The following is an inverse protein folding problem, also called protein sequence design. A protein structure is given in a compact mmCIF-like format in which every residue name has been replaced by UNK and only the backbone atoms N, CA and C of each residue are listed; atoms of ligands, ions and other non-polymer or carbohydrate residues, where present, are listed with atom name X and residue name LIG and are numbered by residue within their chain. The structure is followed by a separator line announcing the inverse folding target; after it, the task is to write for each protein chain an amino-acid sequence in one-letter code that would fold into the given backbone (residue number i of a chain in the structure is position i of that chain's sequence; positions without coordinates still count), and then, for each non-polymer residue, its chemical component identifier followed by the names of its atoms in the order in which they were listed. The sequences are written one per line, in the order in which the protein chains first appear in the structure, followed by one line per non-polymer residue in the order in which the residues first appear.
data_IF_808571973324
#
_entry.id   IF_808571973324
#
_cell.length_a   1.000
_cell.length_b   1.000
_cell.length_c   1.000
_cell.angle_alpha   90.00
_cell.angle_beta   90.00
_cell.angle_gamma   90.00
#
_symmetry.space_group_name_H-M   'P 1'
#
loop_
_entity.id
_entity.type
_entity.pdbx_description
1 polymer ?
#
# COMPACT_ATOMS: atom_id res chain seq x y z
N UNK A 1 30.53 -6.50 -3.22
CA UNK A 1 29.66 -7.27 -3.94
C UNK A 1 29.73 -8.83 -3.53
N UNK A 2 28.04 -8.94 -2.89
CA UNK A 2 27.82 -10.17 -2.28
C UNK A 2 27.43 -11.30 -3.56
N UNK A 3 28.41 -12.40 -3.51
CA UNK A 3 27.88 -13.52 -4.41
C UNK A 3 26.69 -14.47 -4.40
N UNK A 4 25.69 -14.67 -4.55
CA UNK A 4 24.70 -15.56 -4.59
C UNK A 4 24.71 -16.67 -5.62
N UNK A 5 24.33 -18.05 -5.32
CA UNK A 5 24.17 -19.09 -6.00
C UNK A 5 22.38 -19.23 -6.31
N UNK A 6 22.80 -19.36 -7.70
CA UNK A 6 21.34 -20.07 -7.63
C UNK A 6 20.82 -22.08 -6.95
N UNK A 7 20.16 -22.31 -6.81
CA UNK A 7 19.52 -23.76 -6.09
C UNK A 7 19.19 -24.53 -7.62
N UNK A 8 19.33 -25.38 -7.51
CA UNK A 8 18.71 -26.56 -8.22
C UNK A 8 17.16 -26.67 -9.09
N UNK A 9 16.67 -25.49 -7.88
CA UNK A 9 14.94 -25.09 -8.03
C UNK A 9 15.32 -23.98 -8.63
N UNK A 10 15.70 -23.58 -8.74
CA UNK A 10 15.99 -21.96 -9.56
C UNK A 10 15.66 -20.75 -8.78
N UNK A 11 16.06 -20.95 -7.10
CA UNK A 11 16.13 -20.16 -6.04
C UNK A 11 17.23 -19.34 -5.53
N UNK A 12 17.15 -18.30 -5.63
CA UNK A 12 18.56 -17.15 -5.32
C UNK A 12 18.39 -16.81 -3.44
N UNK A 13 19.36 -17.34 -3.04
CA UNK A 13 19.04 -16.74 -1.75
C UNK A 13 19.73 -15.43 -1.53
N UNK A 14 19.12 -14.44 -1.17
CA UNK A 14 19.47 -13.11 -0.65
C UNK A 14 20.02 -13.17 0.85
N UNK A 15 21.12 -12.69 0.50
CA UNK A 15 22.34 -12.52 1.81
C UNK A 15 21.41 -11.40 2.51
N UNK A 16 22.14 -11.67 4.10
CA UNK A 16 21.26 -10.75 4.97
C UNK A 16 20.99 -9.84 5.46
N UNK A 17 22.69 -8.75 4.95
CA UNK A 17 22.99 -7.37 4.21
C UNK A 17 21.90 -6.89 3.47
N UNK A 18 21.46 -7.63 2.56
CA UNK A 18 21.04 -7.03 1.24
C UNK A 18 19.49 -7.14 1.53
N UNK A 19 18.73 -8.35 2.58
CA UNK A 19 17.25 -8.34 2.93
C UNK A 19 17.11 -6.93 4.15
N UNK A 20 18.50 -6.82 5.01
CA UNK A 20 17.75 -5.74 6.04
C UNK A 20 18.50 -4.42 5.47
N UNK A 21 19.13 -4.17 4.40
CA UNK A 21 18.71 -2.65 3.48
C UNK A 21 17.40 -2.57 2.99
N UNK A 22 17.07 -3.90 2.48
CA UNK A 22 15.79 -3.41 1.64
C UNK A 22 14.32 -3.21 2.54
N UNK A 23 14.85 -3.48 3.61
CA UNK A 23 13.44 -3.91 4.58
C UNK A 23 12.34 -5.02 3.97
N UNK A 24 12.37 -5.70 3.77
CA UNK A 24 11.63 -6.72 3.25
C UNK A 24 11.51 -7.81 4.36
N UNK A 25 10.20 -8.27 4.29
CA UNK A 25 9.83 -9.15 5.34
C UNK A 25 9.57 -10.38 4.65
N UNK A 26 9.77 -11.84 5.53
CA UNK A 26 9.68 -12.93 5.45
C UNK A 26 7.99 -13.24 4.49
N UNK A 27 7.87 -13.82 3.61
CA UNK A 27 6.66 -14.42 2.92
C UNK A 27 6.12 -12.70 2.18
N UNK A 28 6.93 -12.16 1.84
CA UNK A 28 6.56 -10.59 1.40
C UNK A 28 6.14 -11.13 -0.27
N UNK A 29 5.67 -10.60 -0.79
CA UNK A 29 5.78 -11.22 -2.39
C UNK A 29 6.61 -10.33 -3.25
N UNK A 30 7.37 -10.34 -4.15
CA UNK A 30 8.28 -9.46 -4.84
C UNK A 30 8.21 -10.22 -6.31
N UNK A 31 8.13 -8.72 -6.84
CA UNK A 31 7.86 -9.01 -8.11
C UNK A 31 9.76 -8.77 -9.51
N UNK A 32 9.64 -9.89 -9.99
CA UNK A 32 11.14 -9.90 -10.53
C UNK A 32 10.66 -9.27 -12.07
N UNK A 33 11.85 -8.37 -12.43
CA UNK A 33 11.32 -7.38 -13.52
C UNK A 33 13.03 -7.64 -14.18
N UNK A 34 12.52 -8.44 -15.57
CA UNK A 34 14.15 -8.21 -16.49
C UNK A 34 14.60 -7.35 -17.58
N UNK A 35 15.55 -6.87 -16.92
CA UNK A 35 16.55 -5.69 -16.75
C UNK A 35 17.68 -5.51 -18.25
N UNK A 36 17.20 -6.86 -18.62
CA UNK A 36 18.05 -7.46 -20.09
C UNK A 36 19.54 -8.04 -19.09
N UNK A 37 20.68 -7.21 -18.50
CA UNK A 37 21.73 -7.58 -18.07
C UNK A 37 21.36 -7.88 -16.27
N UNK A 38 20.46 -8.02 -15.79
CA UNK A 38 20.17 -8.39 -14.35
C UNK A 38 18.92 -8.48 -14.46
N UNK A 39 18.49 -8.74 -13.03
CA UNK A 39 16.91 -9.03 -12.47
C UNK A 39 16.86 -7.90 -11.18
N UNK A 40 15.66 -6.95 -11.44
CA UNK A 40 15.41 -5.98 -10.26
C UNK A 40 13.94 -6.49 -9.55
N UNK A 41 13.76 -6.67 -8.16
CA UNK A 41 13.72 -7.43 -7.54
C UNK A 41 12.77 -6.29 -6.44
N UNK A 42 11.39 -5.94 -6.98
CA UNK A 42 10.42 -4.99 -6.03
C UNK A 42 9.29 -5.50 -5.19
N UNK A 43 8.92 -4.63 -4.21
CA UNK A 43 7.84 -5.28 -3.46
C UNK A 43 6.18 -5.10 -4.71
N UNK A 44 5.53 -6.52 -4.49
CA UNK A 44 4.50 -5.89 -5.43
C UNK A 44 3.43 -5.26 -4.16
N UNK A 45 3.15 -4.08 -4.58
CA UNK A 45 2.31 -3.12 -4.13
C UNK A 45 1.03 -4.47 -3.81
N UNK A 46 0.19 -3.94 -2.60
CA UNK A 46 -0.74 -4.89 -2.40
C UNK A 46 -1.95 -4.54 -3.23
N UNK A 47 -1.74 -3.02 -3.44
CA UNK A 47 -2.95 -2.34 -4.28
C UNK A 47 -2.37 -1.94 -5.68
N UNK A 48 -3.20 -1.46 -6.18
CA UNK A 48 -2.76 -1.12 -7.60
C UNK A 48 -2.75 0.23 -7.43
N UNK A 49 -2.20 0.96 -8.41
CA UNK A 49 -1.76 2.73 -8.17
C UNK A 49 -3.34 3.21 -8.34
N UNK A 50 -3.60 3.81 -7.27
CA UNK A 50 -4.90 4.69 -7.28
C UNK A 50 -4.69 6.06 -8.03
N UNK A 51 -5.94 7.09 -8.35
CA UNK A 51 -5.45 7.85 -8.78
C UNK A 51 -6.17 9.09 -7.89
N UNK A 52 -6.42 10.34 -7.37
CA UNK A 52 -6.76 11.29 -6.59
C UNK A 52 -8.69 10.76 -7.01
N UNK A 53 -8.77 11.27 -8.48
CA UNK A 53 -10.10 10.76 -8.60
C UNK A 53 -10.82 9.28 -7.63
N UNK A 54 -10.30 8.16 -7.99
CA UNK A 54 -10.76 7.05 -7.47
C UNK A 54 -11.12 6.78 -5.88
N UNK A 55 -10.23 7.81 -5.12
CA UNK A 55 -10.17 7.63 -3.62
C UNK A 55 -10.88 9.09 -2.86
N UNK A 56 -11.09 9.94 -4.02
CA UNK A 56 -11.85 11.19 -3.65
C UNK A 56 -13.67 11.41 -3.78
N UNK A 57 -13.81 9.54 -3.36
CA UNK A 57 -15.54 9.64 -3.40
C UNK A 57 -16.13 10.64 -2.50
N UNK A 58 -16.01 11.13 -1.56
CA UNK A 58 -16.76 12.06 -0.22
C UNK A 58 -16.28 13.63 -0.60
N UNK A 59 -15.23 13.95 -1.61
CA UNK A 59 -14.92 15.28 -1.74
C UNK A 59 -15.69 16.33 -2.43
N UNK A 60 -16.77 15.22 -3.91
CA UNK A 60 -17.78 15.88 -4.20
C UNK A 60 -19.25 16.73 -3.64
N UNK A 61 -18.77 16.76 -1.56
CA UNK A 61 -19.98 17.30 -0.93
C UNK A 61 -20.00 18.58 -1.60
N UNK A 62 -21.84 18.33 -2.33
CA UNK A 62 -22.24 19.95 -3.21
C UNK A 62 -22.98 20.75 -2.01
N UNK A 63 -23.42 20.11 -0.88
CA UNK A 63 -24.50 20.86 0.17
C UNK A 63 -24.27 22.24 0.79
N UNK A 64 -24.75 22.31 1.31
CA UNK A 64 -24.48 23.68 2.37
C UNK A 64 -23.47 23.36 3.05
N UNK A 65 -22.83 24.07 3.74
CA UNK A 65 -22.09 24.01 4.53
C UNK A 65 -23.01 23.79 5.85
N UNK A 66 -22.72 22.41 6.91
CA UNK A 66 -23.50 22.60 8.16
C UNK A 66 -22.49 23.61 9.23
N UNK A 67 -23.39 24.16 9.77
CA UNK A 67 -22.95 24.94 10.91
C UNK A 67 -22.72 23.69 12.33
N UNK A 68 -22.16 24.68 13.18
CA UNK A 68 -21.59 23.77 14.77
C UNK A 68 -22.79 23.34 14.99
N UNK A 69 -24.06 23.91 15.45
CA UNK A 69 -25.26 24.00 15.83
C UNK A 69 -26.09 23.19 15.33
N UNK A 70 -26.12 23.02 13.55
CA UNK A 70 -25.69 21.89 13.27
C UNK A 70 -26.09 20.77 12.97
N UNK A 71 -24.83 20.18 13.43
CA UNK A 71 -24.07 19.05 13.94
C UNK A 71 -24.47 18.78 14.99
N UNK A 72 -24.48 19.79 16.34
CA UNK A 72 -24.96 19.36 17.42
C UNK A 72 -26.07 18.81 17.65
N UNK A 73 -27.43 19.34 16.63
CA UNK A 73 -28.80 19.40 17.00
C UNK A 73 -28.90 17.71 16.49
N UNK A 74 -28.24 17.87 15.56
CA UNK A 74 -28.25 16.09 14.61
C UNK A 74 -27.82 15.00 15.45
N UNK A 75 -26.92 15.45 16.22
CA UNK A 75 -26.63 14.25 17.71
C UNK A 75 -27.12 14.09 18.84
N UNK A 76 -27.83 15.26 18.63
CA UNK A 76 -28.78 15.40 19.87
C UNK A 76 -30.32 14.46 19.08
N UNK A 77 -30.15 14.02 17.93
CA UNK A 77 -31.45 13.82 17.32
C UNK A 77 -31.39 12.39 17.58
N UNK A 78 -29.93 12.29 17.11
CA UNK A 78 -29.75 10.84 16.68
C UNK A 78 -29.55 9.76 18.02
N UNK A 79 -29.18 10.34 19.42
CA UNK A 79 -29.03 10.02 20.52
C UNK A 79 -30.94 10.04 21.20
N UNK A 80 -32.00 10.80 20.53
CA UNK A 80 -33.45 10.77 21.10
C UNK A 80 -34.11 9.54 20.32
N UNK A 81 -33.69 9.05 18.97
CA UNK A 81 -33.92 8.26 18.24
C UNK A 81 -34.01 6.49 18.31
N UNK A 82 -33.27 6.37 19.44
CA UNK A 82 -32.02 5.24 19.69
C UNK A 82 -33.09 4.56 20.78
#
# INVERSE_FOLDING_TARGET
MEITKISNEGQVIIPEELLKASGWEIGQELIAINMGDGILLKPKKPFAETTLNDVAGCLKYQGALKSLEDMNDAICQGIEEL
#
